data_IF_155570143657
#
_entry.id   IF_155570143657
#
_cell.length_a   1.000
_cell.length_b   1.000
_cell.length_c   1.000
_cell.angle_alpha   90.00
_cell.angle_beta   90.00
_cell.angle_gamma   90.00
#
_symmetry.space_group_name_H-M   'P 1'
#
loop_
_entity.id
_entity.type
_entity.pdbx_description
1 polymer ?
#
# COMPACT_ATOMS: atom_id res chain seq x y z
N UNK A 1 -14.45 -25.55 -11.52
CA UNK A 1 -12.42 -24.92 -11.23
C UNK A 1 -12.60 -23.80 -12.18
N UNK A 2 -12.21 -22.99 -11.19
CA UNK A 2 -11.25 -21.41 -11.56
C UNK A 2 -9.75 -21.46 -11.46
N UNK A 3 -9.69 -21.59 -12.79
CA UNK A 3 -8.64 -22.11 -13.48
C UNK A 3 -7.48 -20.45 -13.22
N UNK A 4 -7.06 -19.68 -12.16
CA UNK A 4 -6.29 -18.98 -11.84
C UNK A 4 -5.44 -18.97 -11.71
N UNK A 5 -4.45 -19.78 -11.59
CA UNK A 5 -3.14 -20.07 -10.55
C UNK A 5 -1.97 -20.42 -11.78
N UNK A 6 -2.18 -20.46 -12.83
CA UNK A 6 -0.73 -20.38 -13.96
C UNK A 6 -0.96 -19.44 -15.44
N UNK A 7 -0.71 -18.13 -14.89
CA UNK A 7 -0.82 -17.24 -15.59
C UNK A 7 0.99 -16.77 -15.98
N UNK A 8 1.13 -18.47 -17.05
CA UNK A 8 2.52 -18.26 -17.64
C UNK A 8 2.50 -17.70 -19.18
N UNK A 9 1.34 -16.80 -19.49
CA UNK A 9 1.32 -15.91 -20.96
C UNK A 9 1.25 -14.89 -20.62
N UNK A 10 2.22 -13.54 -21.41
CA UNK A 10 1.95 -12.19 -21.33
C UNK A 10 0.01 -11.74 -20.75
N UNK A 11 -1.00 -12.40 -21.60
CA UNK A 11 -2.43 -12.10 -21.66
C UNK A 11 -2.78 -12.39 -20.39
N UNK A 12 -2.74 -13.76 -19.55
CA UNK A 12 -3.13 -14.24 -18.29
C UNK A 12 -2.16 -13.55 -17.62
N UNK A 13 -1.12 -12.79 -17.24
CA UNK A 13 -0.62 -12.24 -16.58
C UNK A 13 -1.26 -10.43 -16.55
N UNK A 14 -2.23 -10.17 -18.07
CA UNK A 14 -2.18 -8.58 -18.08
C UNK A 14 -4.05 -8.91 -17.08
N UNK A 15 -4.72 -10.07 -17.41
CA UNK A 15 -5.82 -10.29 -16.94
C UNK A 15 -6.09 -10.27 -15.29
N UNK A 16 -5.05 -11.26 -15.12
CA UNK A 16 -4.54 -11.05 -13.08
C UNK A 16 -4.51 -9.83 -12.81
N UNK A 17 -3.53 -8.55 -13.61
CA UNK A 17 -3.06 -7.53 -13.26
C UNK A 17 -4.65 -6.76 -13.17
N UNK A 18 -5.35 -6.91 -14.02
CA UNK A 18 -7.00 -5.94 -13.68
C UNK A 18 -7.59 -6.45 -12.59
N UNK A 19 -7.55 -7.72 -11.92
CA UNK A 19 -8.29 -7.32 -10.38
C UNK A 19 -7.61 -6.62 -9.57
N UNK A 20 -6.55 -6.00 -9.66
CA UNK A 20 -5.93 -5.20 -8.14
C UNK A 20 -6.01 -3.74 -8.73
N UNK A 21 -6.61 -3.36 -9.75
CA UNK A 21 -7.04 -2.04 -10.60
C UNK A 21 -7.93 -1.84 -9.33
N UNK A 22 -7.99 -0.36 -8.63
CA UNK A 22 -8.89 0.27 -7.90
C UNK A 22 -8.73 -0.41 -6.43
N UNK A 23 -7.91 -1.26 -6.51
CA UNK A 23 -7.90 -1.59 -4.84
C UNK A 23 -7.01 -1.05 -4.11
N UNK A 24 -7.76 -0.87 -2.78
CA UNK A 24 -7.13 -0.56 -1.27
C UNK A 24 -5.78 -1.22 -0.90
N UNK A 25 -4.73 -1.44 -0.85
CA UNK A 25 -3.50 -1.90 -0.40
C UNK A 25 -2.89 -1.18 0.73
N UNK A 26 -3.02 -2.15 1.91
CA UNK A 26 -2.04 -1.01 3.19
C UNK A 26 -0.91 -1.66 3.40
N UNK A 27 0.37 -0.75 3.04
CA UNK A 27 1.85 -1.42 3.19
C UNK A 27 2.64 -0.94 4.70
N UNK A 28 2.34 -1.71 5.29
CA UNK A 28 3.29 -1.79 7.07
C UNK A 28 4.41 -1.28 6.41
N UNK A 29 5.42 -0.15 7.18
CA UNK A 29 6.44 0.08 6.85
C UNK A 29 7.20 0.10 5.13
N UNK A 30 7.48 1.24 4.66
CA UNK A 30 8.01 1.11 3.48
C UNK A 30 9.81 0.93 3.56
N UNK A 31 10.19 0.85 4.39
CA UNK A 31 11.63 0.19 4.61
C UNK A 31 12.17 1.47 3.83
N UNK A 32 13.42 0.99 3.20
CA UNK A 32 14.38 2.18 2.37
C UNK A 32 14.09 2.61 1.48
N UNK A 33 14.78 3.74 0.85
CA UNK A 33 14.40 4.51 -0.37
C UNK A 33 14.42 3.85 -1.40
N UNK A 34 15.45 2.29 -1.90
CA UNK A 34 15.27 2.11 -2.96
C UNK A 34 14.39 0.94 -3.40
N UNK A 35 13.12 0.59 -2.07
CA UNK A 35 12.12 -0.22 -2.48
C UNK A 35 10.89 0.85 -3.01
N UNK A 36 10.96 2.07 -3.60
CA UNK A 36 10.23 2.96 -3.97
C UNK A 36 9.51 2.34 -5.44
N UNK A 37 10.07 1.71 -6.05
CA UNK A 37 9.69 0.94 -7.46
C UNK A 37 8.71 -0.10 -7.19
N UNK A 38 8.41 -0.38 -5.39
CA UNK A 38 7.22 -1.25 -5.44
C UNK A 38 6.06 -0.53 -5.65
N UNK A 39 6.06 1.21 -5.13
CA UNK A 39 4.80 1.77 -4.84
C UNK A 39 4.40 2.48 -6.46
N UNK A 40 5.91 2.50 -7.19
CA UNK A 40 5.56 2.92 -8.68
C UNK A 40 5.04 1.91 -9.27
N UNK A 41 5.29 0.73 -9.12
CA UNK A 41 4.38 -0.50 -9.54
C UNK A 41 2.81 -0.35 -9.15
N UNK A 42 2.51 -0.47 -7.64
CA UNK A 42 1.58 -0.43 -7.26
C UNK A 42 0.37 0.71 -8.04
N UNK A 43 1.21 1.85 -8.26
CA UNK A 43 0.61 3.02 -8.72
C UNK A 43 -0.10 2.96 -10.07
N UNK A 44 1.03 2.14 -11.51
CA UNK A 44 0.94 1.35 -12.75
C UNK A 44 0.16 0.87 -12.89
N UNK A 45 -0.09 -0.17 -11.70
CA UNK A 45 -1.58 -1.37 -11.87
C UNK A 45 -3.06 -1.01 -11.19
N UNK A 46 -2.52 0.59 -11.33
CA UNK A 46 -4.27 1.16 -10.47
C UNK A 46 -4.57 1.37 -9.22
N UNK A 47 -3.56 0.35 -8.30
CA UNK A 47 -3.80 0.26 -6.69
C UNK A 47 -3.70 1.55 -5.92
N UNK A 48 -5.04 1.91 -4.76
CA UNK A 48 -4.67 3.15 -4.39
C UNK A 48 -4.33 2.42 -2.52
N UNK A 49 -2.26 2.81 -3.01
CA UNK A 49 -2.03 2.41 -1.73
C UNK A 49 -1.67 3.11 -0.57
N UNK A 50 -1.95 2.77 0.46
CA UNK A 50 -1.94 3.62 1.97
C UNK A 50 -0.56 3.04 2.43
N UNK A 51 0.25 3.81 3.10
CA UNK A 51 1.12 3.43 3.53
C UNK A 51 1.36 3.80 5.45
N UNK A 52 1.37 2.91 6.02
CA UNK A 52 1.86 2.66 7.55
C UNK A 52 3.53 2.88 7.89
N UNK A 53 3.51 4.19 7.81
CA UNK A 53 4.97 4.02 8.63
C UNK A 53 5.64 5.12 9.66
N UNK A 54 6.39 5.22 10.00
CA UNK A 54 7.31 6.09 11.19
C UNK A 54 6.91 7.61 10.37
N UNK A 55 6.50 8.72 11.20
CA UNK A 55 6.44 9.92 11.39
C UNK A 55 7.55 10.83 9.54
N UNK A 56 8.86 10.53 10.15
CA UNK A 56 9.83 10.37 9.70
C UNK A 56 10.50 9.79 8.11
N UNK A 57 9.34 8.78 7.51
CA UNK A 57 9.88 7.73 7.00
C UNK A 57 9.96 8.65 5.29
N UNK A 58 10.81 8.60 4.34
CA UNK A 58 10.82 9.07 3.58
C UNK A 58 9.58 9.00 2.51
N UNK A 59 8.68 7.91 2.71
CA UNK A 59 7.78 7.25 1.75
C UNK A 59 6.35 8.06 2.26
N UNK A 60 6.46 9.21 3.31
CA UNK A 60 5.73 9.98 3.65
C UNK A 60 5.69 11.26 2.04
N UNK A 61 6.59 11.72 1.42
CA UNK A 61 6.54 12.43 0.23
C UNK A 61 6.22 11.97 -1.21
N UNK A 62 5.76 11.01 -1.14
CA UNK A 62 5.21 9.48 -2.08
C UNK A 62 3.60 9.97 -2.21
N UNK A 63 2.93 10.71 -1.39
CA UNK A 63 1.87 11.44 -1.60
C UNK A 63 1.40 12.64 -2.12
N UNK A 64 2.35 13.23 -1.92
CA UNK A 64 2.72 14.68 -2.81
C UNK A 64 3.26 14.55 -4.33
N UNK A 65 3.80 13.32 -4.39
CA UNK A 65 4.33 12.89 -5.83
C UNK A 65 2.95 12.33 -6.65
N UNK A 66 1.70 11.71 -5.91
CA UNK A 66 0.94 11.34 -6.25
C UNK A 66 0.81 9.33 -6.44
N UNK A 67 2.28 9.33 -6.20
CA UNK A 67 2.35 7.90 -5.89
C UNK A 67 1.45 6.73 -5.16
N UNK A 68 1.28 7.07 -3.65
CA UNK A 68 0.94 6.38 -2.91
C UNK A 68 -0.67 7.71 -2.83
N UNK A 69 -1.62 6.92 -2.01
CA UNK A 69 -2.82 7.64 -1.90
C UNK A 69 -2.81 7.92 -0.60
N UNK A 70 -2.17 7.29 0.50
CA UNK A 70 -2.87 7.93 1.82
C UNK A 70 -1.03 7.46 2.83
N UNK A 71 -1.02 8.54 3.57
CA UNK A 71 0.38 8.43 4.64
C UNK A 71 -0.49 8.35 5.73
N UNK A 72 -0.07 7.18 6.49
CA UNK A 72 -0.38 6.76 8.14
C UNK A 72 0.65 7.12 9.25
N UNK A 73 1.14 8.29 9.79
CA UNK A 73 2.22 8.42 10.68
C UNK A 73 1.98 7.86 12.02
N UNK A 74 2.27 6.58 12.41
CA UNK A 74 2.28 5.82 13.41
C UNK A 74 4.03 5.67 14.25
N UNK A 75 4.39 6.55 15.22
CA UNK A 75 5.38 6.02 16.09
C UNK A 75 5.81 4.92 16.01
N UNK A 76 6.74 3.96 15.16
CA UNK A 76 7.29 2.72 14.81
C UNK A 76 8.40 2.35 15.93
N UNK A 77 8.52 3.45 16.84
CA UNK A 77 9.20 3.09 17.71
C UNK A 77 8.95 2.28 19.33
N UNK A 78 7.59 2.49 19.38
CA UNK A 78 6.83 1.99 20.33
C UNK A 78 6.70 0.43 20.45
N UNK A 79 5.92 -0.17 21.52
CA UNK A 79 6.13 -1.23 21.54
C UNK A 79 4.89 -2.06 21.03
N UNK A 80 5.22 -3.34 20.57
CA UNK A 80 4.26 -4.20 19.81
C UNK A 80 2.88 -3.98 19.13
N UNK A 81 2.65 -3.72 20.81
CA UNK A 81 1.30 -3.61 20.99
C UNK A 81 0.44 -2.25 20.37
N UNK A 82 1.41 -1.13 21.09
CA UNK A 82 1.04 0.23 20.86
C UNK A 82 0.92 0.66 19.31
N UNK A 83 2.21 0.02 18.42
CA UNK A 83 2.07 -0.14 16.92
C UNK A 83 1.41 -0.51 16.50
N UNK A 84 0.79 -1.76 17.11
CA UNK A 84 -0.91 -2.77 16.57
C UNK A 84 -2.31 -1.87 16.32
N UNK A 85 -2.07 -1.15 17.80
CA UNK A 85 -3.48 -0.85 18.01
C UNK A 85 -3.48 0.95 17.57
N UNK A 86 -2.48 1.12 17.19
CA UNK A 86 -2.55 2.68 16.54
C UNK A 86 -2.29 2.51 15.11
N UNK A 87 -2.06 1.26 14.19
CA UNK A 87 -2.09 0.96 12.91
C UNK A 87 -3.58 0.50 12.37
N UNK A 88 -4.11 -0.08 13.89
CA UNK A 88 -5.22 -0.39 13.62
C UNK A 88 -6.53 0.47 13.38
N UNK A 89 -6.26 1.63 14.53
CA UNK A 89 -7.44 2.29 14.74
C UNK A 89 -7.56 3.22 13.45
N UNK A 90 -6.18 3.56 12.58
CA UNK A 90 -6.34 4.56 11.71
C UNK A 90 -6.62 3.15 10.25
N UNK A 91 -6.38 2.23 10.32
CA UNK A 91 -6.85 1.59 9.39
C UNK A 91 -8.17 1.11 9.30
N UNK A 92 -8.83 1.30 10.54
CA UNK A 92 -10.77 1.25 10.56
C UNK A 92 -10.99 2.82 10.03
N UNK A 93 -10.58 3.62 10.40
CA UNK A 93 -10.84 5.21 9.80
C UNK A 93 -10.46 5.29 8.68
N UNK A 94 -9.85 4.26 7.30
CA UNK A 94 -10.13 4.21 6.33
C UNK A 94 -11.40 4.30 5.28
N UNK A 95 -11.61 5.32 4.66
CA UNK A 95 -12.79 5.05 4.02
C UNK A 95 -13.52 6.67 4.61
N UNK A 96 -13.42 6.46 5.46
CA UNK A 96 -14.71 8.29 5.76
C UNK A 96 -13.73 9.37 5.28
N UNK A 97 -12.62 9.41 4.30
CA UNK A 97 -12.50 10.38 3.36
C UNK A 97 -11.77 9.98 2.10
N UNK A 98 -12.78 8.48 1.35
CA UNK A 98 -13.25 8.11 0.19
C UNK A 98 -11.69 7.28 -0.21
N UNK A 99 -10.73 6.84 0.68
CA UNK A 99 -9.56 5.96 0.14
C UNK A 99 -10.15 4.77 0.18
#
# INVERSE_FOLDING_TARGET
ETKTTVAQTPEAQELRRKLVRGATVVFVSAGYPGKRFIFERAAQLGVKSVIVDHPDSWSRGLVEEGIVAKFLPIDMSGSSEEVFQASYDEICRLGEDGV
#
